data_IF_450464638591
#
_entry.id   IF_450464638591
#
_cell.length_a   1.000
_cell.length_b   1.000
_cell.length_c   1.000
_cell.angle_alpha   90.00
_cell.angle_beta   90.00
_cell.angle_gamma   90.00
#
_symmetry.space_group_name_H-M   'P 1'
#
loop_
_entity.id
_entity.type
_entity.pdbx_description
1 polymer ?
#
# COMPACT_ATOMS: atom_id res chain seq x y z
N UNK A 1 -7.17 -49.21 -48.89
CA UNK A 1 -8.33 -50.01 -48.86
C UNK A 1 -9.31 -49.12 -47.95
N UNK A 2 -10.42 -49.41 -48.83
CA UNK A 2 -11.99 -49.26 -48.65
C UNK A 2 -12.91 -47.94 -47.55
N UNK A 3 -13.35 -46.97 -48.23
CA UNK A 3 -14.28 -45.79 -47.44
C UNK A 3 -15.57 -46.18 -46.40
N UNK A 4 -16.07 -45.52 -45.69
CA UNK A 4 -17.43 -45.28 -45.40
C UNK A 4 -17.70 -45.32 -44.35
N UNK A 5 -18.24 -44.19 -43.30
CA UNK A 5 -19.54 -43.97 -42.93
C UNK A 5 -19.86 -45.12 -42.07
N UNK A 6 -20.10 -44.90 -40.58
CA UNK A 6 -21.03 -45.26 -39.52
C UNK A 6 -21.56 -43.71 -38.13
N UNK A 7 -22.74 -42.64 -38.70
CA UNK A 7 -23.10 -42.58 -37.52
C UNK A 7 -24.22 -43.09 -36.40
N UNK A 8 -24.08 -42.68 -35.50
CA UNK A 8 -25.10 -43.15 -34.28
C UNK A 8 -25.28 -41.88 -33.43
N UNK A 9 -25.91 -41.21 -32.92
CA UNK A 9 -26.67 -40.23 -31.77
C UNK A 9 -26.80 -41.38 -30.76
N UNK A 10 -26.30 -41.38 -29.34
CA UNK A 10 -27.24 -41.68 -28.37
C UNK A 10 -27.37 -40.24 -27.32
N UNK A 11 -28.33 -40.31 -26.95
CA UNK A 11 -28.72 -39.11 -26.21
C UNK A 11 -29.00 -39.77 -24.76
N UNK A 12 -28.36 -39.44 -23.72
CA UNK A 12 -28.40 -39.05 -22.16
C UNK A 12 -28.18 -37.95 -21.73
N UNK A 13 -29.02 -37.78 -21.01
CA UNK A 13 -28.96 -36.58 -20.19
C UNK A 13 -28.66 -36.64 -18.69
N UNK A 14 -27.59 -35.08 -18.31
CA UNK A 14 -27.34 -34.95 -17.33
C UNK A 14 -25.95 -35.44 -16.40
N UNK A 15 -24.55 -35.35 -15.78
CA UNK A 15 -23.97 -35.14 -15.00
C UNK A 15 -23.21 -33.32 -15.23
N UNK A 16 -23.70 -32.38 -14.71
CA UNK A 16 -23.65 -30.98 -15.09
C UNK A 16 -22.34 -31.00 -15.04
N UNK A 17 -21.62 -30.48 -16.08
CA UNK A 17 -20.94 -29.16 -16.63
C UNK A 17 -21.44 -28.10 -15.52
N UNK A 18 -21.16 -27.83 -14.17
CA UNK A 18 -20.80 -27.12 -13.15
C UNK A 18 -19.36 -26.07 -14.51
N UNK A 19 -19.57 -25.07 -15.11
CA UNK A 19 -18.18 -24.25 -14.99
C UNK A 19 -17.63 -24.22 -13.69
N UNK A 20 -16.34 -24.41 -13.81
CA UNK A 20 -15.14 -24.33 -13.17
C UNK A 20 -15.28 -22.74 -12.78
N UNK A 21 -16.20 -21.84 -12.07
CA UNK A 21 -15.92 -20.22 -12.19
C UNK A 21 -15.21 -21.10 -11.11
N UNK A 22 -13.24 -20.79 -10.87
CA UNK A 22 -12.62 -20.39 -10.26
C UNK A 22 -12.46 -18.90 -10.08
N UNK A 23 -13.31 -18.85 -8.50
CA UNK A 23 -13.17 -17.89 -7.92
C UNK A 23 -11.20 -17.48 -8.02
N UNK A 24 -11.24 -16.36 -8.68
CA UNK A 24 -9.68 -15.90 -8.67
C UNK A 24 -10.29 -14.63 -7.74
N UNK A 25 -9.68 -15.65 -6.66
CA UNK A 25 -9.07 -14.99 -5.47
C UNK A 25 -8.68 -13.95 -5.55
N UNK A 26 -8.89 -12.48 -5.24
CA UNK A 26 -8.64 -11.52 -5.38
C UNK A 26 -7.11 -11.23 -4.70
N UNK A 27 -6.02 -11.51 -5.06
CA UNK A 27 -4.79 -10.87 -5.28
C UNK A 27 -4.47 -9.89 -6.35
N UNK A 28 -5.12 -9.00 -5.69
CA UNK A 28 -5.30 -7.21 -6.25
C UNK A 28 -3.97 -7.19 -6.03
N UNK A 29 -2.67 -7.16 -6.64
CA UNK A 29 -1.33 -6.58 -6.63
C UNK A 29 -1.86 -5.55 -5.55
N UNK A 30 -0.94 -5.23 -4.60
CA UNK A 30 -1.59 -4.38 -3.35
C UNK A 30 -1.31 -2.86 -3.91
N UNK A 31 -2.57 -2.05 -3.91
CA UNK A 31 -2.40 -0.51 -4.83
C UNK A 31 -1.20 0.13 -4.54
N UNK A 32 -0.26 0.74 -5.19
CA UNK A 32 0.64 1.37 -5.00
C UNK A 32 0.15 3.26 -4.37
N UNK A 33 0.71 3.35 -3.70
CA UNK A 33 0.29 5.04 -3.25
C UNK A 33 0.94 5.80 -4.20
N UNK A 34 0.17 6.94 -5.13
CA UNK A 34 0.69 7.70 -5.34
C UNK A 34 0.23 8.63 -5.26
N UNK A 35 -0.48 9.07 -4.52
CA UNK A 35 -1.19 10.63 -3.75
C UNK A 35 -0.78 10.70 -2.55
N UNK A 36 -1.05 12.01 -1.79
CA UNK A 36 -1.53 12.50 -0.33
C UNK A 36 -2.67 12.50 0.21
N UNK A 37 -3.16 12.24 1.17
CA UNK A 37 -4.51 12.80 1.93
C UNK A 37 -4.39 13.50 2.93
N UNK A 38 -4.73 14.77 3.17
CA UNK A 38 -4.80 15.82 4.14
C UNK A 38 -5.81 15.14 5.40
N UNK A 39 -5.29 14.64 6.04
CA UNK A 39 -6.18 13.89 7.39
C UNK A 39 -6.49 15.19 8.46
N UNK A 40 -7.91 15.55 8.95
CA UNK A 40 -7.54 16.84 10.11
C UNK A 40 -7.58 16.19 11.18
N UNK A 41 -7.24 16.92 12.10
CA UNK A 41 -6.72 16.45 13.68
C UNK A 41 -7.46 17.74 14.64
N UNK A 42 -8.47 18.44 14.62
CA UNK A 42 -8.59 19.23 15.06
C UNK A 42 -8.25 20.45 13.76
N UNK A 43 -7.74 21.20 14.73
CA UNK A 43 -7.33 22.62 14.00
C UNK A 43 -5.91 22.91 12.98
N UNK A 44 -5.68 21.27 13.14
CA UNK A 44 -4.19 20.37 12.24
C UNK A 44 -4.65 19.81 11.31
N UNK A 45 -3.48 19.12 10.33
CA UNK A 45 -3.80 18.12 9.43
C UNK A 45 -2.21 17.10 9.78
N UNK A 46 -2.89 15.57 9.54
CA UNK A 46 -1.68 15.15 8.72
C UNK A 46 -2.00 14.71 7.37
N UNK A 47 -0.48 14.38 7.21
CA UNK A 47 -0.32 13.83 5.35
C UNK A 47 -0.22 12.75 5.44
N UNK A 48 -1.05 11.67 4.78
CA UNK A 48 -0.59 10.26 4.49
C UNK A 48 -0.86 10.09 2.69
N UNK A 49 0.22 9.26 2.80
CA UNK A 49 0.09 8.08 1.56
C UNK A 49 -1.52 7.74 1.82
N UNK A 50 -1.81 7.86 0.08
CA UNK A 50 -2.78 7.35 -1.01
C UNK A 50 -3.09 6.80 -1.96
N UNK A 51 -3.57 6.01 -2.23
CA UNK A 51 -4.11 5.64 -3.73
C UNK A 51 -5.25 6.19 -4.22
N UNK A 52 -5.66 6.85 -5.33
CA UNK A 52 -6.42 7.56 -5.67
C UNK A 52 -7.16 6.48 -6.81
N UNK A 53 -6.74 5.87 -7.29
CA UNK A 53 -7.36 4.63 -7.73
C UNK A 53 -8.08 3.34 -6.82
N UNK A 54 -8.45 3.92 -5.61
CA UNK A 54 -10.08 2.99 -5.08
C UNK A 54 -9.44 2.42 -3.74
N UNK A 55 -8.15 2.31 -3.47
CA UNK A 55 -7.68 1.73 -2.46
C UNK A 55 -7.66 2.54 -1.31
N UNK A 56 -7.44 3.86 -1.54
CA UNK A 56 -7.19 4.84 -0.82
C UNK A 56 -6.17 4.78 0.25
N UNK A 57 -6.05 4.72 1.94
CA UNK A 57 -5.07 4.43 2.46
C UNK A 57 -4.43 3.07 2.71
N UNK A 58 -5.23 2.13 2.01
CA UNK A 58 -5.07 0.58 2.02
C UNK A 58 -4.14 0.96 0.94
N UNK A 59 -2.84 1.11 0.90
CA UNK A 59 -1.81 1.49 -0.21
C UNK A 59 -0.39 0.92 -0.24
N UNK A 60 0.70 0.18 -0.95
CA UNK A 60 1.96 -0.09 -0.49
C UNK A 60 2.33 1.29 -1.11
N UNK A 61 4.28 1.03 -0.68
CA UNK A 61 5.56 2.19 -0.66
C UNK A 61 6.31 1.14 -0.56
N UNK A 62 7.66 1.06 -1.44
CA UNK A 62 8.60 -0.09 -1.85
C UNK A 62 9.80 0.67 -2.40
N UNK A 63 10.38 -0.03 -2.48
CA UNK A 63 12.15 0.03 -3.18
C UNK A 63 11.48 0.54 -4.59
N UNK A 64 11.94 1.90 -4.61
CA UNK A 64 11.78 2.06 -6.22
C UNK A 64 10.82 3.13 -6.72
N UNK A 65 9.74 2.87 -5.53
CA UNK A 65 8.69 3.59 -5.70
C UNK A 65 9.45 5.29 -5.85
N UNK A 66 8.50 6.21 -6.13
CA UNK A 66 8.58 7.46 -6.06
C UNK A 66 7.73 8.55 -6.09
N UNK A 67 7.62 9.84 -5.52
CA UNK A 67 6.31 10.94 -5.77
C UNK A 67 6.40 11.37 -4.54
N UNK A 68 4.93 12.05 -4.27
CA UNK A 68 4.23 12.41 -3.41
C UNK A 68 4.00 11.94 -2.12
N UNK A 69 3.82 10.81 -2.24
CA UNK A 69 3.32 9.69 -1.40
C UNK A 69 4.50 9.32 -0.53
N UNK A 70 5.85 9.05 -1.22
CA UNK A 70 7.15 8.77 -0.93
C UNK A 70 7.48 9.93 -0.04
N UNK A 71 7.62 11.45 -0.45
CA UNK A 71 8.23 12.33 0.22
C UNK A 71 6.93 12.57 1.83
N UNK A 72 5.89 12.12 1.71
CA UNK A 72 5.42 12.18 3.25
C UNK A 72 5.60 11.04 3.36
N UNK A 73 6.32 10.23 3.42
CA UNK A 73 6.45 9.10 4.35
C UNK A 73 7.87 9.00 4.61
N UNK A 74 9.09 9.70 4.19
CA UNK A 74 10.27 10.55 4.43
C UNK A 74 9.94 11.87 5.67
N UNK A 75 9.25 12.47 5.43
CA UNK A 75 8.73 13.64 6.27
C UNK A 75 8.18 13.30 7.74
N UNK A 76 7.85 11.84 7.66
CA UNK A 76 7.02 10.78 8.66
C UNK A 76 8.20 10.23 9.29
N UNK A 77 8.91 9.55 8.61
CA UNK A 77 10.47 9.19 8.98
C UNK A 77 11.69 10.55 9.63
N UNK A 78 11.94 11.06 8.85
CA UNK A 78 12.50 12.51 9.34
C UNK A 78 12.05 13.20 10.49
N UNK A 79 11.03 13.16 10.88
CA UNK A 79 10.26 14.14 11.98
C UNK A 79 9.99 13.34 13.08
N UNK A 80 9.00 12.26 12.88
CA UNK A 80 8.30 12.15 13.84
C UNK A 80 8.21 10.36 13.95
N UNK A 81 9.86 9.80 13.46
CA UNK A 81 10.04 8.17 13.25
C UNK A 81 11.59 7.86 13.58
N UNK A 82 12.01 8.49 14.88
CA UNK A 82 13.14 8.37 15.51
C UNK A 82 14.64 9.17 14.96
N UNK A 83 13.85 10.10 14.46
CA UNK A 83 14.41 11.47 13.51
C UNK A 83 15.88 11.16 12.41
N UNK A 84 15.03 9.44 11.44
CA UNK A 84 16.00 9.49 10.56
C UNK A 84 16.81 10.74 9.46
N UNK A 85 18.24 10.31 9.47
CA UNK A 85 18.95 11.07 9.02
C UNK A 85 18.74 11.07 7.63
N UNK A 86 17.78 11.44 6.68
CA UNK A 86 17.57 11.01 5.35
C UNK A 86 16.59 12.13 4.65
N UNK A 87 17.35 12.15 3.58
CA UNK A 87 16.71 13.07 2.34
C UNK A 87 15.43 12.97 1.91
N UNK A 88 14.44 13.71 1.63
CA UNK A 88 12.98 14.10 1.73
C UNK A 88 13.08 14.69 -0.14
N UNK A 89 13.30 13.79 -1.29
CA UNK A 89 13.51 13.79 -2.35
C UNK A 89 12.37 12.78 -3.31
N UNK A 90 11.64 12.25 -2.61
CA UNK A 90 10.34 11.64 -2.80
C UNK A 90 11.31 10.34 -3.92
N UNK A 91 11.72 9.49 -3.86
CA UNK A 91 12.78 8.35 -4.00
C UNK A 91 12.82 7.51 -2.69
N UNK A 92 11.99 5.98 -2.97
CA UNK A 92 12.12 5.29 -2.17
C UNK A 92 13.03 4.26 -2.29
N UNK A 93 14.63 5.19 -1.89
CA UNK A 93 15.95 4.81 -2.39
C UNK A 93 16.19 3.59 -1.04
N UNK A 94 17.52 3.20 -0.96
CA UNK A 94 17.47 2.45 0.11
C UNK A 94 17.89 3.11 1.85
N UNK A 95 18.19 4.27 1.62
CA UNK A 95 17.50 4.83 2.74
C UNK A 95 16.62 4.65 3.40
N UNK A 96 15.66 5.46 2.98
CA UNK A 96 14.40 5.63 2.83
C UNK A 96 13.85 3.98 3.60
N UNK A 97 14.09 2.65 2.99
CA UNK A 97 13.81 1.70 3.20
C UNK A 97 14.16 1.24 4.61
N UNK A 98 15.74 1.79 4.97
CA UNK A 98 16.46 1.52 6.09
C UNK A 98 15.38 1.73 7.22
N UNK A 99 15.42 3.14 7.11
CA UNK A 99 15.03 3.97 7.89
C UNK A 99 13.42 3.55 8.07
N UNK A 100 12.61 3.05 7.29
CA UNK A 100 11.38 2.49 7.54
C UNK A 100 11.33 1.36 8.46
N UNK A 101 12.24 0.56 8.25
CA UNK A 101 12.50 -1.01 8.62
C UNK A 101 12.75 -0.65 10.07
N UNK A 102 13.82 0.21 10.48
CA UNK A 102 14.09 0.71 11.58
C UNK A 102 12.97 1.03 12.34
N UNK A 103 11.98 1.79 11.73
CA UNK A 103 11.18 2.29 12.29
C UNK A 103 10.00 1.84 12.69
N UNK A 104 9.71 0.44 12.24
CA UNK A 104 9.20 -0.59 12.27
C UNK A 104 9.45 -1.46 13.60
N UNK A 105 10.54 -1.82 13.55
CA UNK A 105 11.20 -2.47 14.40
C UNK A 105 10.89 -2.17 15.93
N UNK A 106 11.45 -0.85 16.04
CA UNK A 106 10.92 0.14 17.15
C UNK A 106 9.39 0.21 17.59
N UNK A 107 8.79 0.02 16.84
CA UNK A 107 7.44 -0.27 16.90
C UNK A 107 6.74 -0.70 17.33
N UNK A 108 7.49 -2.50 17.37
CA UNK A 108 6.89 -3.86 17.26
C UNK A 108 6.54 -4.53 16.33
N UNK A 109 6.56 -4.12 15.20
CA UNK A 109 6.04 -4.62 13.95
C UNK A 109 7.14 -5.33 12.52
N UNK A 110 6.50 -5.92 11.80
CA UNK A 110 7.08 -6.38 10.80
C UNK A 110 7.95 -5.92 10.28
N UNK A 111 9.61 -5.84 10.13
CA UNK A 111 10.50 -4.61 9.81
C UNK A 111 10.83 -5.13 8.03
N UNK A 112 9.88 -5.25 7.43
CA UNK A 112 10.03 -5.63 5.93
C UNK A 112 10.52 -4.21 5.44
N UNK A 113 10.45 -3.13 5.97
CA UNK A 113 10.98 -2.27 4.81
C UNK A 113 10.02 -1.35 3.95
N UNK A 114 8.49 -2.18 3.89
CA UNK A 114 7.58 -1.57 2.68
C UNK A 114 6.44 -0.74 4.08
N UNK A 115 5.89 0.31 3.30
CA UNK A 115 5.22 0.57 3.85
C UNK A 115 3.62 0.06 3.38
N UNK A 116 2.88 -0.15 4.22
CA UNK A 116 1.51 -0.70 3.78
C UNK A 116 0.19 -0.21 4.99
N UNK A 117 -0.56 -0.85 5.26
CA UNK A 117 -1.82 -0.36 6.60
C UNK A 117 -1.27 -0.55 8.07
N UNK A 118 -0.58 -1.71 7.90
CA UNK A 118 0.23 -1.95 9.45
C UNK A 118 1.03 -0.88 9.73
N UNK A 119 2.07 -0.86 8.81
CA UNK A 119 2.83 0.46 8.75
C UNK A 119 2.38 1.54 9.23
N UNK A 120 1.67 2.16 8.18
CA UNK A 120 0.51 2.97 8.39
C UNK A 120 0.22 3.66 9.68
N UNK A 121 -0.45 2.98 10.42
CA UNK A 121 -1.40 2.61 11.58
C UNK A 121 -0.11 2.88 12.76
N UNK A 122 1.19 2.40 12.93
CA UNK A 122 1.96 2.74 13.99
C UNK A 122 3.08 3.96 13.77
N UNK A 123 3.42 4.15 12.57
CA UNK A 123 4.08 5.23 12.63
C UNK A 123 3.36 6.88 13.12
N UNK A 124 4.21 7.67 13.66
CA UNK A 124 3.78 8.96 13.89
C UNK A 124 3.87 9.65 12.38
N UNK A 125 2.80 10.32 12.45
CA UNK A 125 2.82 11.98 10.99
C UNK A 125 3.03 13.59 11.94
N UNK A 126 3.73 14.39 10.32
CA UNK A 126 3.69 15.21 11.34
C UNK A 126 2.32 16.17 11.32
N UNK A 127 1.96 16.61 12.13
CA UNK A 127 1.26 17.70 12.37
C UNK A 127 1.51 19.16 11.99
N UNK A 128 0.51 19.12 10.64
CA UNK A 128 0.65 20.70 10.21
C UNK A 128 -0.84 21.83 10.21
N UNK A 129 -0.27 23.23 10.97
CA UNK A 129 -1.51 24.06 10.36
C UNK A 129 -0.83 24.96 9.49
N UNK A 130 -1.66 25.32 8.12
CA UNK A 130 -1.18 25.48 7.37
C UNK A 130 -0.15 25.09 6.18
N UNK A 131 1.19 25.46 6.34
CA UNK A 131 2.04 24.88 5.71
C UNK A 131 3.20 24.63 6.75
N UNK A 132 3.06 25.04 8.01
CA UNK A 132 3.98 25.20 8.95
C UNK A 132 3.69 23.77 10.16
N UNK A 133 4.73 23.04 9.73
CA UNK A 133 5.04 22.21 11.00
C UNK A 133 4.59 22.49 12.13
N UNK A 134 3.70 21.68 13.36
CA UNK A 134 3.42 21.81 14.74
C UNK A 134 4.80 21.77 15.37
N UNK A 135 5.39 20.81 15.28
CA UNK A 135 6.76 20.47 16.29
C UNK A 135 5.77 19.27 16.94
N UNK A 136 4.09 18.98 17.08
CA UNK A 136 3.65 17.65 17.49
C UNK A 136 3.66 16.75 16.02
N UNK A 137 3.98 15.17 16.76
CA UNK A 137 3.54 14.13 15.79
C UNK A 137 2.28 13.13 16.01
N UNK A 138 0.95 13.17 15.31
CA UNK A 138 0.08 12.13 15.46
C UNK A 138 0.14 10.77 14.51
N UNK A 139 -0.56 10.08 15.44
CA UNK A 139 -0.86 8.53 14.81
C UNK A 139 -1.84 8.37 14.06
N UNK A 140 -1.94 7.28 13.15
CA UNK A 140 -3.26 7.21 12.74
C UNK A 140 -4.54 7.35 13.58
N UNK A 141 -5.82 8.02 13.15
CA UNK A 141 -7.19 7.88 13.61
C UNK A 141 -8.04 7.30 13.50
#
# INVERSE_FOLDING_TARGET
MRRILVTAAVLATAIGLAPATASADVTAAAATCDSVKKISIGNNYIRQPVNTGGAGRNCHLSYGDSGSAVTALQWALKLCNYKANIATDGDFGEQTRKALSYAQDKRGVDNDGIYGPITRGVLGWPAYNGNSFTGACAKDV
#
